data_IF_268756962238
#
_entry.id   IF_268756962238
#
_cell.length_a   1.000
_cell.length_b   1.000
_cell.length_c   1.000
_cell.angle_alpha   90.00
_cell.angle_beta   90.00
_cell.angle_gamma   90.00
#
_symmetry.space_group_name_H-M   'P 1'
#
loop_
_entity.id
_entity.type
_entity.pdbx_description
1 polymer ?
#
# COMPACT_ATOMS: atom_id res chain seq x y z
N UNK A 1 -14.14 -41.52 0.23
CA UNK A 1 -14.97 -39.93 0.33
C UNK A 1 -13.33 -39.25 0.39
N UNK A 2 -13.39 -38.14 -0.58
CA UNK A 2 -11.97 -37.33 -0.38
C UNK A 2 -12.25 -36.44 0.22
N UNK A 3 -11.17 -35.82 1.35
CA UNK A 3 -11.34 -34.94 1.85
C UNK A 3 -9.84 -34.48 2.20
N UNK A 4 -9.90 -33.28 1.78
CA UNK A 4 -8.46 -32.11 2.00
C UNK A 4 -8.69 -31.18 3.16
N UNK A 5 -7.71 -31.39 3.92
CA UNK A 5 -7.70 -30.43 5.19
C UNK A 5 -6.44 -30.11 4.78
N UNK A 6 -6.63 -28.59 4.96
CA UNK A 6 -4.94 -27.46 4.88
C UNK A 6 -5.36 -26.53 5.81
N UNK A 7 -4.21 -26.60 6.91
CA UNK A 7 -3.43 -25.71 7.72
C UNK A 7 -2.34 -24.91 7.24
N UNK A 8 -2.26 -23.64 7.06
CA UNK A 8 -1.43 -23.01 6.82
C UNK A 8 -1.38 -21.68 7.74
N UNK A 9 0.16 -22.07 8.85
CA UNK A 9 -0.55 -21.35 9.75
C UNK A 9 1.55 -21.46 10.60
N UNK A 10 2.30 -19.97 10.24
CA UNK A 10 2.14 -18.79 9.98
C UNK A 10 1.89 -18.62 8.20
N UNK A 11 1.33 -17.58 7.37
CA UNK A 11 1.55 -17.23 6.19
C UNK A 11 3.02 -16.76 5.98
N UNK A 12 3.91 -17.11 5.36
CA UNK A 12 5.41 -16.63 4.85
C UNK A 12 5.23 -15.77 4.20
N UNK A 13 6.75 -14.64 3.93
CA UNK A 13 5.96 -13.45 3.04
C UNK A 13 5.32 -12.64 2.57
N UNK A 14 4.67 -11.96 4.08
CA UNK A 14 3.37 -11.45 4.00
C UNK A 14 3.95 -10.58 5.13
N UNK A 15 3.28 -9.51 5.44
CA UNK A 15 3.63 -8.18 6.55
C UNK A 15 2.43 -8.72 7.28
N UNK A 16 2.25 -8.36 9.01
CA UNK A 16 1.63 -9.25 9.70
C UNK A 16 1.98 -10.25 10.09
N UNK A 17 0.90 -11.45 10.61
CA UNK A 17 0.71 -12.63 11.19
C UNK A 17 -0.65 -12.90 10.57
N UNK A 18 -0.88 -13.76 9.90
CA UNK A 18 -1.80 -14.89 9.41
C UNK A 18 -1.71 -16.36 8.82
N UNK A 19 -2.79 -16.65 8.37
CA UNK A 19 -2.85 -17.93 8.37
C UNK A 19 -4.23 -18.80 7.30
N UNK A 20 -3.99 -19.72 7.06
CA UNK A 20 -5.27 -20.07 5.96
C UNK A 20 -5.97 -21.28 6.36
N UNK A 21 -6.89 -21.45 6.62
CA UNK A 21 -7.39 -22.71 6.90
C UNK A 21 -8.62 -23.18 5.95
N UNK A 22 -8.29 -24.17 5.40
CA UNK A 22 -9.01 -24.63 3.59
C UNK A 22 -9.57 -26.43 3.65
N UNK A 23 -10.63 -26.20 3.68
CA UNK A 23 -11.74 -27.94 4.77
C UNK A 23 -12.60 -27.99 2.88
N UNK A 24 -12.22 -28.90 2.11
CA UNK A 24 -12.39 -29.79 0.73
C UNK A 24 -13.13 -31.10 1.01
N UNK A 25 -14.49 -31.01 0.82
CA UNK A 25 -14.80 -32.58 0.62
C UNK A 25 -15.70 -32.56 0.08
N UNK A 26 -15.55 -33.92 -0.66
CA UNK A 26 -16.15 -34.31 -2.46
C UNK A 26 -16.25 -33.41 -2.99
N UNK A 27 -14.93 -32.47 -3.53
CA UNK A 27 -14.70 -31.45 -4.31
C UNK A 27 -15.75 -29.97 -3.68
N UNK A 28 -16.11 -30.26 -2.58
CA UNK A 28 -17.05 -28.90 -2.10
C UNK A 28 -15.69 -28.08 -1.09
N UNK A 29 -16.04 -27.03 -1.24
CA UNK A 29 -15.40 -26.44 0.05
C UNK A 29 -16.41 -26.14 0.88
N UNK A 30 -16.05 -26.86 2.03
CA UNK A 30 -17.28 -26.88 3.12
C UNK A 30 -16.16 -25.93 4.37
N UNK A 31 -14.83 -25.26 4.15
CA UNK A 31 -14.64 -24.51 4.76
C UNK A 31 -13.15 -23.35 4.49
N UNK A 32 -13.41 -21.74 3.94
CA UNK A 32 -12.05 -21.25 3.98
C UNK A 32 -12.02 -19.97 4.70
N UNK A 33 -11.28 -19.90 5.37
CA UNK A 33 -10.91 -19.13 6.60
C UNK A 33 -9.68 -18.62 6.42
N UNK A 34 -9.28 -17.00 6.06
CA UNK A 34 -8.06 -16.02 5.96
C UNK A 34 -8.37 -15.57 7.48
N UNK A 35 -7.66 -16.30 8.26
CA UNK A 35 -7.49 -15.65 9.92
C UNK A 35 -6.32 -15.26 10.28
N UNK A 36 -6.75 -13.84 10.22
CA UNK A 36 -5.15 -12.65 10.79
C UNK A 36 -5.29 -12.85 12.23
N UNK A 37 -4.41 -13.39 12.82
CA UNK A 37 -4.26 -13.34 14.24
C UNK A 37 -3.05 -12.85 14.87
N UNK A 38 -2.79 -11.81 14.55
CA UNK A 38 -1.79 -10.73 14.72
C UNK A 38 -2.36 -9.61 16.45
N UNK A 39 -2.00 -9.53 17.02
CA UNK A 39 -2.51 -8.92 18.20
C UNK A 39 -2.84 -7.70 17.80
N UNK A 40 -4.45 -7.21 18.32
CA UNK A 40 -5.09 -6.05 18.10
C UNK A 40 -4.21 -4.97 18.62
N UNK A 41 -3.57 -3.44 18.47
CA UNK A 41 -2.81 -2.89 18.89
C UNK A 41 -3.52 -1.34 19.27
N UNK A 42 -4.87 -1.41 19.06
CA UNK A 42 -5.56 -0.66 19.72
C UNK A 42 -5.75 1.04 19.68
N UNK A 43 -4.71 1.13 18.22
CA UNK A 43 -4.42 2.42 17.80
C UNK A 43 -5.50 3.17 17.91
N UNK A 44 -7.21 3.15 17.21
CA UNK A 44 -8.31 4.04 17.52
C UNK A 44 -8.45 4.43 18.99
N UNK A 45 -8.73 3.27 20.13
CA UNK A 45 -8.70 3.79 21.58
C UNK A 45 -7.81 4.39 22.37
N UNK A 46 -6.39 3.87 21.36
CA UNK A 46 -5.20 4.75 22.15
C UNK A 46 -4.91 6.22 22.05
N UNK A 47 -5.34 6.50 20.60
CA UNK A 47 -5.57 7.52 20.25
C UNK A 47 -6.26 9.01 21.09
N UNK A 48 -7.21 7.93 21.77
CA UNK A 48 -8.33 8.87 22.19
C UNK A 48 -7.28 9.93 23.97
N UNK A 49 -7.78 10.90 23.82
CA UNK A 49 -7.09 12.13 24.82
C UNK A 49 -5.73 12.60 24.22
N UNK A 50 -5.26 12.01 23.49
CA UNK A 50 -4.03 12.34 22.30
C UNK A 50 -3.90 13.54 21.72
N UNK A 51 -3.17 14.12 22.20
CA UNK A 51 -2.85 15.69 21.83
C UNK A 51 -2.54 15.35 20.05
N UNK A 52 -3.66 16.58 19.63
CA UNK A 52 -3.57 16.29 17.77
C UNK A 52 -2.32 16.36 17.26
N UNK A 53 -1.09 17.03 17.33
CA UNK A 53 0.11 16.81 17.38
C UNK A 53 1.11 16.20 16.84
N UNK A 54 0.70 14.85 17.96
CA UNK A 54 1.47 13.83 18.25
C UNK A 54 0.86 12.19 17.22
N UNK A 55 -0.14 12.52 16.91
CA UNK A 55 -1.33 11.63 16.15
C UNK A 55 -0.13 11.41 15.17
N UNK A 56 0.33 12.37 14.03
CA UNK A 56 1.11 11.12 13.18
C UNK A 56 2.27 10.52 13.12
N UNK A 57 2.97 11.20 14.38
CA UNK A 57 4.08 9.65 14.77
C UNK A 57 3.74 8.53 15.47
N UNK A 58 2.41 8.78 16.53
CA UNK A 58 2.09 8.01 17.31
C UNK A 58 1.41 6.70 15.63
N UNK A 59 0.74 6.78 14.61
CA UNK A 59 0.33 6.26 13.66
C UNK A 59 1.23 5.78 12.52
N UNK A 60 2.27 6.39 12.51
CA UNK A 60 3.76 5.94 11.49
C UNK A 60 3.97 4.61 12.26
N UNK A 61 4.08 4.18 13.37
CA UNK A 61 4.04 2.94 14.12
C UNK A 61 3.33 1.66 14.12
N UNK A 62 2.02 2.00 12.94
CA UNK A 62 1.46 0.99 12.79
C UNK A 62 2.22 -0.11 11.61
N UNK A 63 2.70 0.27 10.77
CA UNK A 63 2.90 -0.73 9.46
C UNK A 63 4.92 0.12 9.83
N UNK A 64 5.45 -1.38 9.65
CA UNK A 64 7.58 -0.72 9.51
C UNK A 64 7.55 -0.46 7.78
N UNK A 65 6.68 -1.01 7.02
CA UNK A 65 6.75 -0.52 5.21
C UNK A 65 5.80 -0.10 4.95
N UNK A 66 4.56 1.06 5.41
CA UNK A 66 3.95 1.71 4.86
C UNK A 66 3.57 3.02 5.67
N UNK A 67 4.40 3.29 6.37
CA UNK A 67 4.25 4.61 7.70
C UNK A 67 3.69 5.84 6.88
N UNK A 68 3.94 6.25 5.74
CA UNK A 68 4.05 7.69 5.22
C UNK A 68 2.55 7.48 5.40
N UNK A 69 1.50 6.95 4.43
CA UNK A 69 0.23 6.57 4.51
C UNK A 69 -0.78 7.21 6.00
N UNK A 70 0.10 6.46 6.80
CA UNK A 70 -0.83 6.79 8.00
C UNK A 70 -0.93 8.25 8.81
N UNK A 71 1.06 8.39 8.38
CA UNK A 71 1.17 10.70 8.64
C UNK A 71 0.33 10.97 7.82
N UNK A 72 0.11 10.69 6.59
CA UNK A 72 -0.88 11.75 5.76
C UNK A 72 -1.98 11.69 5.92
N UNK A 73 -2.68 10.29 6.22
CA UNK A 73 -4.33 9.88 6.32
C UNK A 73 -4.48 11.28 7.78
N UNK A 74 -3.76 10.90 8.48
CA UNK A 74 -4.39 11.44 9.99
C UNK A 74 -4.04 13.17 9.90
N UNK A 75 -2.04 13.47 9.33
CA UNK A 75 -2.12 14.87 9.10
C UNK A 75 -3.59 15.75 8.17
N UNK A 76 -3.84 14.96 7.26
CA UNK A 76 -5.08 15.31 6.60
C UNK A 76 -6.55 15.29 6.83
N UNK A 77 -6.55 14.59 7.86
CA UNK A 77 -7.87 14.29 8.70
C UNK A 77 -8.15 15.98 9.77
N UNK A 78 -7.23 15.75 10.66
CA UNK A 78 -6.71 16.87 11.45
C UNK A 78 -6.59 18.29 10.76
N UNK A 79 -5.66 18.32 9.48
CA UNK A 79 -6.16 19.49 8.76
C UNK A 79 -6.99 20.04 8.39
N UNK A 80 -8.29 18.94 7.84
CA UNK A 80 -9.84 19.28 7.88
C UNK A 80 -10.19 19.91 8.96
N UNK A 81 -10.32 19.20 10.55
CA UNK A 81 -10.56 19.89 11.16
C UNK A 81 -10.44 21.18 12.23
N UNK A 82 -8.76 21.18 11.37
CA UNK A 82 -8.81 23.34 11.32
C UNK A 82 -8.67 24.21 10.80
N UNK A 83 -9.28 23.75 9.27
CA UNK A 83 -9.10 24.31 8.22
C UNK A 83 -8.52 24.40 7.94
N UNK A 84 -7.29 23.98 7.77
CA UNK A 84 -6.03 24.46 7.59
C UNK A 84 -5.87 23.79 5.94
N UNK A 85 -5.44 25.09 4.93
CA UNK A 85 -5.00 25.37 3.45
C UNK A 85 -3.78 24.46 3.48
N UNK A 86 -3.52 23.90 2.95
CA UNK A 86 -2.21 23.18 2.65
C UNK A 86 -1.46 24.01 1.32
N UNK A 87 -0.43 24.31 1.19
CA UNK A 87 0.27 25.24 0.46
C UNK A 87 0.61 24.13 -0.98
N UNK A 88 0.83 24.62 -2.48
CA UNK A 88 0.76 23.69 -3.46
C UNK A 88 2.28 22.92 -2.84
N UNK A 89 3.01 23.89 -2.52
CA UNK A 89 4.37 23.47 -2.45
C UNK A 89 4.56 22.01 -1.59
N UNK A 90 3.95 22.24 -0.51
CA UNK A 90 3.73 21.55 0.36
C UNK A 90 3.06 20.13 -0.47
N UNK A 91 2.29 20.40 -0.55
CA UNK A 91 1.04 19.23 -1.31
C UNK A 91 2.30 18.34 -2.00
N UNK A 92 2.69 18.62 -3.19
CA UNK A 92 4.06 17.74 -3.89
C UNK A 92 5.24 17.31 -3.00
N UNK A 93 5.68 17.83 -2.39
CA UNK A 93 6.88 17.12 -1.46
C UNK A 93 6.05 16.03 -0.80
N UNK A 94 4.67 16.40 -0.21
CA UNK A 94 4.19 15.11 0.31
C UNK A 94 3.94 13.99 -0.71
N UNK A 95 3.46 14.56 -2.07
CA UNK A 95 3.69 13.46 -3.14
C UNK A 95 5.10 12.68 -3.16
N UNK A 96 5.93 13.76 -3.46
CA UNK A 96 7.06 12.76 -3.88
C UNK A 96 7.72 11.84 -2.74
N UNK A 97 7.28 12.39 -1.26
CA UNK A 97 7.55 11.59 -0.52
C UNK A 97 6.77 10.03 -0.21
N UNK A 98 5.51 10.17 -0.94
CA UNK A 98 4.75 9.28 -0.71
C UNK A 98 5.14 8.49 -1.86
N UNK A 99 5.49 8.71 -3.51
CA UNK A 99 6.20 8.14 -4.42
C UNK A 99 7.41 7.49 -4.08
N UNK A 100 8.32 7.77 -3.27
CA UNK A 100 9.33 6.90 -2.12
C UNK A 100 8.86 5.59 -1.57
N UNK A 101 7.73 6.00 -0.60
CA UNK A 101 7.10 4.65 -0.36
C UNK A 101 6.67 3.42 -1.74
N UNK A 102 6.30 4.32 -2.42
CA UNK A 102 5.16 2.99 -3.29
C UNK A 102 6.47 2.71 -4.15
N UNK A 103 7.44 3.38 -4.70
CA UNK A 103 8.69 2.42 -4.74
C UNK A 103 9.10 1.45 -4.08
N UNK A 104 9.42 1.88 -2.61
CA UNK A 104 10.53 0.83 -1.84
C UNK A 104 9.36 0.05 -1.72
N UNK A 105 8.46 0.20 -1.33
CA UNK A 105 7.11 -0.96 -1.01
C UNK A 105 6.53 -1.80 -1.77
N UNK A 106 6.49 -1.39 -3.39
CA UNK A 106 6.30 -2.56 -4.44
C UNK A 106 6.97 -3.14 -4.40
N UNK A 107 8.34 -2.70 -5.10
CA UNK A 107 9.67 -3.22 -5.23
C UNK A 107 9.81 -4.43 -4.39
N UNK A 108 10.00 -3.64 -3.15
CA UNK A 108 10.09 -5.29 -1.54
C UNK A 108 9.04 -6.58 -1.53
N UNK A 109 7.80 -5.45 -1.87
CA UNK A 109 6.53 -6.84 -2.28
C UNK A 109 6.73 -7.79 -3.65
N UNK A 110 6.86 -6.92 -4.79
CA UNK A 110 7.07 -7.63 -5.92
C UNK A 110 8.60 -8.75 -6.21
N UNK A 111 9.49 -8.36 -5.53
CA UNK A 111 10.48 -8.77 -6.00
C UNK A 111 11.01 -9.84 -4.55
N UNK A 112 10.94 -9.48 -3.35
CA UNK A 112 11.40 -10.18 -2.37
C UNK A 112 10.57 -10.82 -1.74
N UNK A 113 9.04 -10.32 -1.95
CA UNK A 113 8.17 -11.34 -1.42
C UNK A 113 7.37 -12.27 -2.36
N UNK A 114 6.75 -11.70 -3.70
CA UNK A 114 6.13 -12.56 -4.61
C UNK A 114 6.63 -12.95 -5.68
N UNK A 115 7.50 -12.53 -6.34
CA UNK A 115 8.23 -12.95 -7.19
C UNK A 115 8.71 -14.37 -7.24
N UNK A 116 9.39 -15.16 -6.29
CA UNK A 116 9.94 -16.59 -6.31
C UNK A 116 8.75 -17.56 -6.10
N UNK A 117 7.49 -17.26 -5.83
CA UNK A 117 6.19 -18.03 -6.13
C UNK A 117 6.15 -18.38 -7.32
N UNK A 118 6.26 -17.49 -8.51
CA UNK A 118 6.30 -17.57 -9.98
C UNK A 118 7.32 -18.78 -10.43
N UNK A 119 8.45 -18.67 -9.66
CA UNK A 119 9.26 -19.13 -10.21
C UNK A 119 9.53 -20.83 -9.33
N UNK A 120 8.78 -20.83 -9.03
CA UNK A 120 8.52 -22.54 -7.75
C UNK A 120 9.94 -22.45 -6.83
N UNK A 121 10.47 -21.04 -6.20
CA UNK A 121 11.38 -21.06 -5.20
C UNK A 121 10.63 -20.84 -4.14
N UNK A 122 11.42 -21.33 -2.93
CA UNK A 122 11.31 -20.85 -1.75
C UNK A 122 11.34 -19.66 -1.29
N UNK A 123 12.18 -18.70 -1.28
CA UNK A 123 12.21 -17.50 -1.29
C UNK A 123 12.97 -16.88 -2.23
N UNK A 124 13.31 -15.45 -1.65
CA UNK A 124 14.61 -14.69 -2.69
C UNK A 124 15.83 -14.44 -2.56
N UNK A 125 16.37 -14.82 -1.77
CA UNK A 125 17.46 -16.04 -1.08
C UNK A 125 18.28 -16.77 -2.61
N UNK A 126 16.84 -17.87 -2.95
CA UNK A 126 17.20 -18.40 -3.90
C UNK A 126 17.08 -17.49 -5.53
N UNK A 127 16.05 -16.93 -5.03
CA UNK A 127 15.77 -15.96 -5.91
C UNK A 127 17.10 -15.23 -6.66
N UNK A 128 17.87 -14.87 -5.86
CA UNK A 128 19.09 -14.13 -5.50
C UNK A 128 20.14 -14.88 -6.27
N UNK A 129 20.47 -16.60 -5.73
CA UNK A 129 21.42 -16.94 -6.65
C UNK A 129 20.83 -17.54 -8.62
N UNK A 130 19.31 -17.20 -8.43
CA UNK A 130 19.47 -17.96 -9.74
C UNK A 130 19.80 -16.40 -10.92
N UNK A 131 18.90 -15.19 -10.10
CA UNK A 131 19.12 -14.11 -10.87
C UNK A 131 19.41 -12.80 -10.78
N UNK A 132 21.09 -13.01 -10.13
CA UNK A 132 21.49 -11.59 -9.45
C UNK A 132 21.61 -11.05 -9.43
N UNK A 133 21.38 -10.30 -11.16
CA UNK A 133 21.27 -9.09 -11.26
C UNK A 133 19.73 -8.06 -11.14
N UNK A 134 18.96 -9.18 -11.55
CA UNK A 134 17.52 -8.47 -11.14
C UNK A 134 17.28 -8.13 -9.55
N UNK A 135 17.47 -9.26 -8.79
CA UNK A 135 17.50 -8.77 -7.04
C UNK A 135 18.31 -7.40 -7.19
N UNK A 136 19.60 -7.60 -7.45
CA UNK A 136 20.49 -6.75 -7.26
C UNK A 136 19.97 -4.81 -7.73
N UNK A 137 19.14 -4.73 -9.01
CA UNK A 137 18.28 -4.02 -9.67
C UNK A 137 17.20 -3.57 -8.73
N UNK A 138 16.28 -4.92 -8.21
CA UNK A 138 15.40 -4.35 -7.45
C UNK A 138 15.84 -3.59 -5.62
N UNK A 139 17.04 -4.25 -5.34
CA UNK A 139 17.17 -4.03 -3.93
C UNK A 139 17.57 -2.27 -4.12
N UNK A 140 18.32 -1.34 -5.25
CA UNK A 140 18.88 -0.19 -5.82
C UNK A 140 17.47 0.23 -5.65
N UNK A 141 16.47 -0.03 -6.54
CA UNK A 141 15.60 0.61 -6.81
C UNK A 141 14.77 0.88 -5.38
N UNK A 142 14.49 -0.09 -4.68
CA UNK A 142 13.99 -0.08 -3.45
C UNK A 142 14.91 0.74 -2.34
N UNK A 143 16.19 0.95 -2.43
CA UNK A 143 16.94 1.74 -1.83
C UNK A 143 16.68 3.07 -2.11
N UNK A 144 16.43 3.62 -3.60
CA UNK A 144 16.26 4.53 -3.73
C UNK A 144 14.61 4.97 -3.16
N UNK A 145 13.68 4.51 -3.43
CA UNK A 145 12.54 4.81 -3.02
C UNK A 145 12.57 5.47 -1.24
N UNK A 146 13.89 4.55 -0.69
CA UNK A 146 13.81 4.65 1.20
C UNK A 146 14.93 5.83 1.12
N UNK A 147 15.67 6.43 0.12
CA UNK A 147 16.37 7.40 -0.36
C UNK A 147 15.69 8.85 -0.59
N UNK A 148 14.52 8.49 -0.90
CA UNK A 148 13.63 9.84 -1.15
C UNK A 148 12.72 10.30 0.12
N UNK A 149 12.22 9.07 0.91
CA UNK A 149 11.77 9.17 2.57
C UNK A 149 13.04 9.68 2.94
N UNK A 150 13.85 9.21 2.93
CA UNK A 150 15.20 9.48 4.34
C UNK A 150 15.06 11.09 4.33
N UNK A 151 15.78 11.64 2.64
CA UNK A 151 15.78 13.06 2.12
C UNK A 151 14.85 13.85 2.75
N UNK A 152 13.46 13.35 1.89
CA UNK A 152 11.92 14.41 3.29
C UNK A 152 11.93 14.39 4.70
N UNK A 153 11.61 13.13 4.90
CA UNK A 153 11.14 12.71 6.20
C UNK A 153 12.43 12.73 7.66
N UNK A 154 13.47 12.34 7.16
CA UNK A 154 15.11 12.53 7.78
C UNK A 154 14.81 11.04 8.19
N UNK A 155 14.07 10.24 8.06
CA UNK A 155 13.88 8.62 7.97
C UNK A 155 13.58 7.58 7.10
N UNK A 156 14.11 6.63 6.37
CA UNK A 156 13.72 5.60 5.54
C UNK A 156 12.44 5.25 6.17
N UNK A 157 12.65 4.89 7.42
CA UNK A 157 10.83 4.21 8.14
C UNK A 157 10.96 5.23 9.34
N UNK A 158 9.46 5.01 9.56
CA UNK A 158 8.81 6.12 10.47
C UNK A 158 9.65 7.38 10.51
N UNK A 159 9.34 8.23 9.48
CA UNK A 159 9.94 9.31 9.55
C UNK A 159 9.24 10.67 10.39
N UNK A 160 10.56 11.54 10.95
CA UNK A 160 10.35 12.69 11.84
C UNK A 160 9.55 13.92 11.33
N UNK A 161 9.83 14.07 10.06
CA UNK A 161 9.74 15.87 9.81
C UNK A 161 8.34 15.74 9.58
N UNK A 162 7.68 15.23 9.13
CA UNK A 162 6.30 15.59 8.91
C UNK A 162 5.71 15.93 9.85
N UNK A 163 5.10 17.07 9.96
CA UNK A 163 4.30 17.64 10.65
C UNK A 163 2.65 18.06 10.41
N UNK A 164 1.27 18.30 10.72
CA UNK A 164 0.46 19.04 10.70
C UNK A 164 1.03 20.36 9.82
N UNK A 165 0.40 20.77 8.57
CA UNK A 165 0.81 22.12 7.92
C UNK A 165 1.76 21.66 6.85
N UNK A 166 2.57 20.85 7.34
CA UNK A 166 3.85 20.24 6.34
C UNK A 166 5.01 19.96 6.86
N UNK A 167 6.34 20.46 6.76
CA UNK A 167 7.35 19.93 7.81
C UNK A 167 7.70 20.27 8.73
N UNK A 168 8.62 19.63 9.68
CA UNK A 168 9.13 20.80 10.73
C UNK A 168 10.75 21.54 10.07
N UNK A 169 11.15 21.09 8.96
CA UNK A 169 12.04 21.57 8.26
C UNK A 169 11.78 22.55 7.21
N UNK A 170 12.74 23.07 6.43
CA UNK A 170 13.10 23.70 5.20
C UNK A 170 13.88 22.36 4.13
N UNK A 171 12.78 22.14 3.38
CA UNK A 171 13.26 20.80 2.07
C UNK A 171 14.38 21.89 1.17
N UNK A 172 15.66 21.97 0.68
CA UNK A 172 16.36 22.42 0.32
C UNK A 172 16.45 21.99 -1.20
N UNK A 173 16.24 23.39 -2.29
CA UNK A 173 16.32 23.04 -3.63
C UNK A 173 17.01 22.20 -4.28
N UNK A 174 18.23 21.86 -3.56
CA UNK A 174 19.56 21.00 -3.90
C UNK A 174 19.46 19.49 -3.31
N UNK A 175 18.50 19.77 -2.49
CA UNK A 175 18.11 18.22 -1.89
C UNK A 175 16.97 17.45 -3.25
N UNK A 176 16.26 18.24 -3.91
CA UNK A 176 15.23 17.99 -4.48
C UNK A 176 15.87 17.76 -5.73
N UNK A 177 17.13 18.53 -6.35
CA UNK A 177 17.82 18.55 -7.06
C UNK A 177 18.63 17.24 -7.44
N UNK A 178 18.98 16.30 -6.32
CA UNK A 178 19.73 15.56 -6.15
C UNK A 178 18.91 14.39 -6.67
N UNK A 179 17.39 14.28 -5.77
CA UNK A 179 16.56 13.32 -6.36
C UNK A 179 16.56 13.10 -7.85
N UNK A 180 16.25 14.11 -7.87
CA UNK A 180 15.63 14.39 -9.67
C UNK A 180 16.63 14.10 -10.34
N UNK A 181 18.23 14.42 -10.35
CA UNK A 181 19.02 13.63 -10.69
C UNK A 181 19.64 12.26 -11.05
N UNK A 182 18.56 11.55 -9.80
CA UNK A 182 18.75 10.43 -10.03
C UNK A 182 17.72 9.43 -10.72
N UNK A 183 16.46 10.23 -10.77
CA UNK A 183 15.19 9.36 -11.00
C UNK A 183 15.39 8.71 -12.45
N UNK A 184 16.52 9.51 -13.51
CA UNK A 184 16.64 8.88 -14.84
C UNK A 184 17.01 7.68 -14.61
N UNK A 185 18.04 7.10 -14.18
CA UNK A 185 18.70 5.61 -13.53
C UNK A 185 17.70 4.84 -13.12
N UNK A 186 17.12 5.41 -12.33
CA UNK A 186 15.97 4.30 -11.66
C UNK A 186 14.67 4.23 -12.34
N UNK A 187 14.53 5.37 -13.74
CA UNK A 187 13.40 4.73 -14.36
C UNK A 187 13.96 3.71 -15.22
N UNK A 188 15.26 3.96 -15.57
CA UNK A 188 16.08 2.74 -16.52
C UNK A 188 15.40 1.55 -16.09
N UNK A 189 15.62 1.53 -14.08
CA UNK A 189 15.74 0.49 -13.68
C UNK A 189 14.71 -0.44 -13.38
N UNK A 190 13.68 0.36 -13.46
CA UNK A 190 11.96 -0.11 -13.24
C UNK A 190 11.67 -0.30 -14.11
N UNK A 191 11.99 0.37 -15.64
CA UNK A 191 11.40 -0.46 -17.06
C UNK A 191 12.05 -1.98 -17.05
N UNK A 192 13.29 -1.60 -16.66
CA UNK A 192 13.57 -3.40 -16.88
C UNK A 192 13.13 -4.69 -16.27
N UNK A 193 13.23 -4.06 -14.94
CA UNK A 193 12.42 -4.75 -13.71
C UNK A 193 10.62 -5.18 -14.61
N UNK A 194 10.15 -4.10 -14.80
CA UNK A 194 8.68 -4.21 -15.58
C UNK A 194 8.75 -5.40 -16.76
N UNK A 195 10.14 -5.04 -17.64
CA UNK A 195 10.10 -6.25 -18.60
C UNK A 195 10.53 -7.56 -18.29
N UNK A 196 11.49 -7.76 -16.95
CA UNK A 196 11.48 -9.14 -15.90
C UNK A 196 10.12 -9.62 -15.36
N UNK A 197 9.51 -8.99 -15.15
CA UNK A 197 8.45 -9.66 -14.89
C UNK A 197 7.07 -10.19 -15.37
N UNK A 198 7.12 -9.36 -16.87
CA UNK A 198 6.33 -9.90 -18.14
C UNK A 198 6.62 -11.05 -18.28
N UNK A 199 8.05 -11.98 -18.16
CA UNK A 199 8.45 -12.83 -18.44
C UNK A 199 7.95 -13.80 -17.32
N UNK A 200 7.64 -13.55 -16.17
CA UNK A 200 6.95 -14.49 -15.58
C UNK A 200 5.72 -15.49 -16.05
N UNK A 201 5.61 -16.39 -15.51
CA UNK A 201 4.10 -17.37 -15.72
C UNK A 201 2.98 -17.26 -14.84
N UNK A 202 2.45 -15.85 -15.01
CA UNK A 202 1.63 -15.10 -14.59
C UNK A 202 0.15 -16.37 -14.87
N UNK A 203 -0.60 -17.10 -13.74
CA UNK A 203 -1.71 -17.90 -13.84
C UNK A 203 -2.85 -16.57 -14.72
N UNK A 204 -3.21 -17.28 -15.42
CA UNK A 204 -4.61 -16.34 -15.86
C UNK A 204 -5.44 -16.85 -14.95
N UNK A 205 -6.32 -15.04 -14.78
CA UNK A 205 -7.08 -15.55 -13.45
C UNK A 205 -8.14 -14.74 -13.64
N UNK A 206 -9.29 -14.78 -13.81
CA UNK A 206 -10.55 -13.87 -14.11
C UNK A 206 -11.45 -13.97 -12.80
N UNK A 207 -11.84 -12.90 -11.99
CA UNK A 207 -12.72 -12.63 -10.76
C UNK A 207 -13.90 -11.51 -11.67
N UNK A 208 -15.03 -11.40 -11.40
CA UNK A 208 -15.88 -10.06 -10.62
C UNK A 208 -16.08 -9.54 -9.59
N UNK A 209 -14.51 -8.40 -9.64
CA UNK A 209 -14.93 -7.81 -8.07
C UNK A 209 -14.74 -6.49 -8.17
N UNK A 210 -15.38 -5.66 -7.76
CA UNK A 210 -15.54 -4.81 -6.99
C UNK A 210 -14.73 -3.79 -7.05
N UNK A 211 -14.06 -3.10 -7.36
CA UNK A 211 -12.54 -2.15 -7.42
C UNK A 211 -12.77 -1.09 -6.80
N UNK A 212 -12.20 -0.74 -5.62
CA UNK A 212 -12.88 0.78 -4.81
C UNK A 212 -11.11 1.26 -4.89
N UNK A 213 -10.98 2.55 -5.22
CA UNK A 213 -10.27 3.71 -5.27
C UNK A 213 -10.59 4.89 -4.71
N UNK A 214 -9.48 5.48 -4.66
CA UNK A 214 -9.76 7.11 -4.35
C UNK A 214 -9.64 7.53 -6.41
N UNK A 215 -10.18 8.50 -6.38
CA UNK A 215 -9.69 9.55 -8.05
C UNK A 215 -10.25 10.86 -7.45
N UNK A 216 -9.15 11.57 -8.09
CA UNK A 216 -8.81 13.03 -8.27
C UNK A 216 -9.70 13.75 -8.62
N UNK A 217 -9.99 14.95 -8.56
CA UNK A 217 -10.48 15.89 -8.94
C UNK A 217 -10.12 16.58 -10.36
N UNK A 218 -8.75 16.75 -10.21
CA UNK A 218 -8.12 17.71 -11.22
C UNK A 218 -7.15 16.56 -12.47
N UNK A 219 -7.97 15.83 -12.66
CA UNK A 219 -7.55 14.26 -13.16
C UNK A 219 -6.23 14.03 -13.01
N UNK A 220 -5.11 13.84 -12.19
CA UNK A 220 -4.15 13.79 -11.59
C UNK A 220 -4.51 12.38 -11.70
N UNK A 221 -3.25 11.65 -11.38
CA UNK A 221 -3.34 10.03 -10.54
C UNK A 221 -3.33 10.38 -8.85
N UNK A 222 -4.45 9.97 -8.36
CA UNK A 222 -5.13 10.26 -6.89
C UNK A 222 -3.88 9.80 -6.09
N UNK A 223 -3.26 10.68 -5.51
CA UNK A 223 -2.19 9.67 -4.00
C UNK A 223 -2.59 10.02 -2.58
N UNK A 224 -3.47 11.12 -2.31
CA UNK A 224 -3.62 11.28 -0.96
C UNK A 224 -4.85 12.36 -0.82
N UNK A 225 -5.85 11.86 -0.31
CA UNK A 225 -7.46 12.24 -0.83
C UNK A 225 -8.39 12.45 -1.98
N UNK A 226 -9.21 12.91 -2.39
CA UNK A 226 -10.28 13.13 -3.77
C UNK A 226 -11.43 12.54 -3.01
N UNK A 227 -12.22 11.87 -3.95
CA UNK A 227 -13.51 10.65 -4.00
C UNK A 227 -13.11 9.42 -4.08
N UNK A 228 -13.93 8.70 -3.30
CA UNK A 228 -13.94 7.32 -3.36
C UNK A 228 -14.98 6.57 -4.53
N UNK A 229 -13.84 5.88 -5.60
CA UNK A 229 -15.52 5.70 -6.29
C UNK A 229 -14.98 3.99 -6.38
N UNK A 230 -15.79 4.07 -7.40
CA UNK A 230 -15.71 1.84 -7.57
C UNK A 230 -16.07 1.76 -9.18
N UNK A 231 -15.70 0.83 -9.59
CA UNK A 231 -15.81 0.46 -11.03
C UNK A 231 -17.15 -0.12 -11.38
N UNK A 232 -18.26 -0.45 -10.35
CA UNK A 232 -19.55 -0.62 -9.94
C UNK A 232 -20.37 0.68 -9.79
N UNK A 233 -19.54 2.08 -10.12
CA UNK A 233 -20.52 3.14 -10.03
C UNK A 233 -20.93 3.94 -8.67
N UNK A 234 -19.82 3.42 -7.44
CA UNK A 234 -19.66 3.81 -6.22
C UNK A 234 -19.27 5.54 -6.06
N UNK A 235 -19.66 6.38 -6.44
CA UNK A 235 -18.67 7.47 -6.15
C UNK A 235 -19.04 8.57 -4.82
N UNK A 236 -18.24 8.69 -3.99
CA UNK A 236 -18.58 9.15 -2.61
C UNK A 236 -17.24 10.11 -2.15
N UNK A 237 -17.87 11.04 -1.22
CA UNK A 237 -17.00 11.67 -0.64
C UNK A 237 -15.98 10.83 0.44
N UNK A 238 -14.82 11.28 1.00
CA UNK A 238 -14.25 10.49 2.03
C UNK A 238 -15.05 10.57 3.61
N UNK A 239 -15.80 11.68 3.82
CA UNK A 239 -16.80 11.78 4.56
C UNK A 239 -17.70 11.10 4.88
N UNK A 240 -18.38 10.74 3.94
CA UNK A 240 -19.42 9.52 3.36
C UNK A 240 -18.74 7.78 3.65
N UNK A 241 -17.43 7.43 4.14
CA UNK A 241 -17.24 6.18 4.07
C UNK A 241 -17.76 5.42 4.65
N UNK A 242 -18.11 5.84 5.97
CA UNK A 242 -18.39 5.05 7.49
C UNK A 242 -20.24 4.63 6.85
N UNK A 243 -20.94 5.46 6.19
CA UNK A 243 -22.34 5.84 5.56
C UNK A 243 -22.55 4.43 4.12
N UNK A 244 -21.35 4.60 3.38
CA UNK A 244 -21.56 3.04 2.35
C UNK A 244 -20.54 2.24 3.16
N UNK A 245 -19.74 1.90 3.60
CA UNK A 245 -19.02 1.19 3.68
C UNK A 245 -19.71 0.31 4.95
N UNK A 246 -19.85 -0.84 5.19
CA UNK A 246 -19.87 -1.80 6.49
C UNK A 246 -18.74 -2.43 6.63
N UNK A 247 -18.08 -2.73 8.48
CA UNK A 247 -16.95 -3.47 8.44
C UNK A 247 -17.84 -5.02 9.51
N UNK A 248 -17.69 -5.89 9.34
CA UNK A 248 -17.79 -6.94 9.75
C UNK A 248 -16.96 -7.52 10.42
N UNK A 249 -17.22 -7.88 12.01
CA UNK A 249 -16.33 -8.60 12.37
C UNK A 249 -16.43 -10.02 12.24
N UNK A 250 -15.88 -11.27 12.14
CA UNK A 250 -15.44 -12.23 12.06
C UNK A 250 -15.24 -13.02 13.35
N UNK A 251 -15.48 -14.30 14.25
CA UNK A 251 -15.07 -14.75 15.15
C UNK A 251 -13.46 -15.29 15.11
N UNK A 252 -12.80 -15.70 13.90
CA UNK A 252 -11.74 -16.14 13.90
C UNK A 252 -10.77 -15.43 13.24
N UNK A 253 -10.76 -14.32 13.29
CA UNK A 253 -10.03 -13.30 12.45
C UNK A 253 -9.84 -12.08 13.12
N UNK A 254 -8.80 -11.51 14.40
CA UNK A 254 -8.45 -9.67 14.39
C UNK A 254 -8.95 -8.93 13.21
N UNK A 255 -8.61 -9.26 12.00
CA UNK A 255 -8.57 -8.17 10.78
C UNK A 255 -10.62 -8.04 10.31
N UNK A 256 -10.98 -7.10 10.20
CA UNK A 256 -12.26 -6.85 10.23
C UNK A 256 -12.54 -7.02 8.75
N UNK A 257 -13.48 -7.13 8.12
CA UNK A 257 -14.02 -7.36 6.60
C UNK A 257 -14.61 -6.09 5.94
N UNK A 258 -14.82 -5.51 5.08
CA UNK A 258 -15.66 -4.59 4.62
C UNK A 258 -16.37 -4.72 3.50
N UNK A 259 -17.41 -4.28 3.32
CA UNK A 259 -18.18 -4.55 1.79
C UNK A 259 -19.05 -2.90 1.57
N UNK A 260 -19.50 -2.88 0.78
CA UNK A 260 -20.05 -2.12 0.38
C UNK A 260 -21.33 -2.30 0.42
N UNK A 261 -22.60 -1.21 1.68
CA UNK A 261 -23.81 -1.57 1.86
C UNK A 261 -24.22 -1.97 0.83
N UNK A 262 -25.64 -2.65 1.07
CA UNK A 262 -26.51 -3.00 -0.04
C UNK A 262 -25.75 -3.69 -1.29
N UNK A 263 -24.57 -3.93 -1.63
CA UNK A 263 -23.95 -4.25 -2.35
C UNK A 263 -22.64 -5.95 -1.66
N UNK A 264 -22.15 -5.96 -2.10
CA UNK A 264 -20.55 -7.02 -1.28
C UNK A 264 -19.42 -6.46 -1.33
N UNK A 265 -18.49 -7.41 -1.11
CA UNK A 265 -17.40 -6.99 -0.78
C UNK A 265 -16.64 -6.39 -2.15
N UNK A 266 -15.27 -5.82 -1.70
CA UNK A 266 -14.54 -5.02 -2.85
C UNK A 266 -13.41 -5.41 -2.82
N UNK A 267 -12.45 -4.61 -3.24
CA UNK A 267 -11.15 -5.08 -3.29
C UNK A 267 -10.55 -4.23 -3.76
N UNK A 268 -9.07 -3.77 -3.12
CA UNK A 268 -8.28 -2.22 -3.01
C UNK A 268 -7.30 -2.49 -3.66
N UNK A 269 -6.47 -1.23 -3.76
CA UNK A 269 -4.77 -1.54 -4.01
C UNK A 269 -4.68 -1.31 -5.55
N UNK A 270 -3.14 -1.64 -5.77
CA UNK A 270 -2.57 -1.59 -7.09
C UNK A 270 -3.47 -1.61 -8.63
N UNK A 271 -4.14 -2.70 -8.72
CA UNK A 271 -5.12 -3.09 -9.50
C UNK A 271 -6.57 -2.02 -9.74
N UNK A 272 -6.91 -1.91 -8.67
CA UNK A 272 -8.51 -0.99 -8.71
C UNK A 272 -7.94 -0.09 -9.00
N UNK A 273 -6.83 0.81 -8.49
CA UNK A 273 -6.27 2.06 -8.51
C UNK A 273 -6.22 2.21 -10.57
N UNK A 274 -5.36 1.15 -10.63
CA UNK A 274 -5.07 1.25 -12.51
C UNK A 274 -5.75 1.35 -13.08
N UNK A 275 -7.35 0.31 -12.73
CA UNK A 275 -8.23 0.37 -13.61
C UNK A 275 -8.98 1.75 -13.47
N UNK A 276 -9.80 2.36 -12.22
CA UNK A 276 -10.39 3.07 -11.97
C UNK A 276 -9.88 4.52 -12.79
N UNK A 277 -8.43 4.89 -12.79
CA UNK A 277 -7.44 5.70 -13.52
C UNK A 277 -7.01 5.66 -14.17
N UNK A 278 -6.52 4.94 -15.03
CA UNK A 278 -6.00 4.39 -16.55
C UNK A 278 -5.79 5.60 -16.95
N UNK A 279 -6.70 6.58 -17.40
CA UNK A 279 -6.33 7.60 -18.20
C UNK A 279 -5.78 8.96 -17.85
N UNK A 280 -5.71 8.41 -16.39
CA UNK A 280 -4.71 9.77 -15.59
C UNK A 280 -2.60 9.02 -15.64
N UNK A 281 -2.67 8.00 -15.94
CA UNK A 281 -1.38 7.88 -16.58
C UNK A 281 -0.22 8.43 -17.71
N UNK A 282 0.78 8.61 -16.98
CA UNK A 282 1.65 8.94 -18.43
C UNK A 282 2.03 8.03 -19.14
N UNK A 283 1.69 8.28 -20.59
CA UNK A 283 1.89 7.20 -21.57
C UNK A 283 2.96 6.62 -22.11
N UNK A 284 3.94 6.63 -21.37
CA UNK A 284 5.54 6.72 -21.13
C UNK A 284 5.65 5.33 -20.82
N UNK A 285 4.56 4.51 -20.35
CA UNK A 285 4.26 3.38 -20.22
C UNK A 285 3.73 2.25 -20.80
#
# INVERSE_FOLDING_TARGET
MSKIDLKIKPLTRVEGEGGVELIITNGKIEKLELNIFEAPRFFEAFLIGRKYSEVPDLVARICGICPIPYIYSSSRAIEKIFEIEIPKEIRELRKIMLFGEWISSHTLHAFLLHAPDFLRLNDAIELAKIEPETIRKAMRLKAFGNYIIEKLGGRPVHPISCRIGGFYRVIRKTELKDIKDKCREYQEIAKELLKWTFKLKIPEVKCDYEYLSLKDQDNEYPTIGGRIISNKGLNIVEEDFEKEIEEIQVPYSTSLRCKIRRRGFYITGPIARYNNNYNTLRGEV
#
